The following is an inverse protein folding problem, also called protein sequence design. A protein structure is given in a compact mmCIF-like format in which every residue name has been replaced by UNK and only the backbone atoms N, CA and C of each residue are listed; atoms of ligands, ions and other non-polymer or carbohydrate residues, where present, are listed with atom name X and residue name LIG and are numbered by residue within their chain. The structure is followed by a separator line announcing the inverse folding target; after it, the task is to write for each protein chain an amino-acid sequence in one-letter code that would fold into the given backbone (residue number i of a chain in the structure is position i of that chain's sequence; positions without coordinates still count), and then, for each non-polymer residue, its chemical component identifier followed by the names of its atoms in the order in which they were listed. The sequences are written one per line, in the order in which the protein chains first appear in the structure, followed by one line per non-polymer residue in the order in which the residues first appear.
data_IF_528816485170
#
_entry.id   IF_528816485170
#
_cell.length_a   1.000
_cell.length_b   1.000
_cell.length_c   1.000
_cell.angle_alpha   90.00
_cell.angle_beta   90.00
_cell.angle_gamma   90.00
#
_symmetry.space_group_name_H-M   'P 1'
#
loop_
_entity.id
_entity.type
_entity.pdbx_description
1 polymer ?
#
# COMPACT_ATOMS: atom_id res chain seq x y z
N UNK A 1 15.57 -17.65 21.04
CA UNK A 1 15.39 -17.33 19.65
C UNK A 1 15.72 -16.97 19.18
N UNK A 2 16.05 -17.51 19.43
CA UNK A 2 16.51 -17.37 18.33
C UNK A 2 17.29 -16.08 17.96
N UNK A 3 17.13 -16.05 17.27
CA UNK A 3 17.33 -15.26 17.02
C UNK A 3 16.93 -14.99 16.24
N UNK A 4 17.01 -14.51 16.32
CA UNK A 4 16.84 -14.27 15.06
C UNK A 4 16.15 -14.15 14.83
N UNK A 5 15.79 -13.79 14.98
CA UNK A 5 14.81 -14.16 14.87
C UNK A 5 14.09 -14.45 13.49
N UNK A 6 14.40 -15.32 13.32
CA UNK A 6 13.66 -15.76 13.13
C UNK A 6 12.30 -16.98 12.93
N UNK A 7 11.94 -17.10 14.19
CA UNK A 7 10.83 -18.01 14.48
C UNK A 7 9.65 -16.94 13.53
N UNK A 8 9.83 -15.42 13.46
CA UNK A 8 8.93 -14.67 13.19
C UNK A 8 8.47 -15.36 11.55
N UNK A 9 9.06 -16.22 10.76
CA UNK A 9 8.82 -16.79 9.70
C UNK A 9 7.88 -18.01 9.88
N UNK A 10 7.37 -18.48 10.94
CA UNK A 10 6.34 -19.75 11.32
C UNK A 10 4.82 -18.78 10.84
N UNK A 11 4.95 -17.69 11.47
CA UNK A 11 3.61 -17.26 11.42
C UNK A 11 3.68 -15.75 10.75
N UNK A 12 3.63 -16.33 9.20
CA UNK A 12 3.83 -15.25 8.29
C UNK A 12 2.71 -14.76 7.70
N UNK A 13 2.96 -12.85 7.91
CA UNK A 13 1.67 -12.14 7.67
C UNK A 13 1.67 -11.63 6.11
N UNK A 14 0.09 -12.26 5.75
CA UNK A 14 0.39 -11.96 3.95
C UNK A 14 -0.82 -10.28 4.01
N UNK A 15 -0.24 -9.82 3.52
CA UNK A 15 -1.08 -8.43 2.72
C UNK A 15 -1.53 -8.65 1.37
N UNK A 16 -3.12 -8.23 1.64
CA UNK A 16 -3.88 -8.57 -0.05
C UNK A 16 -4.56 -7.71 -0.64
N UNK A 17 -4.14 -7.27 -1.60
CA UNK A 17 -5.11 -6.30 -2.05
C UNK A 17 -6.41 -6.62 -2.67
N UNK A 18 -7.37 -5.97 -1.71
CA UNK A 18 -9.09 -6.23 -1.66
C UNK A 18 -9.80 -6.19 -3.36
N UNK A 19 -9.13 -5.29 -3.93
CA UNK A 19 -10.17 -4.45 -4.71
C UNK A 19 -9.17 -4.78 -6.08
N UNK A 20 -8.56 -5.70 -6.51
CA UNK A 20 -7.26 -5.74 -7.44
C UNK A 20 -8.07 -5.52 -8.78
N UNK A 21 -9.22 -5.81 -9.28
CA UNK A 21 -10.06 -5.91 -10.39
C UNK A 21 -10.30 -4.62 -10.65
N UNK A 22 -10.39 -3.33 -10.15
CA UNK A 22 -9.44 -2.35 -11.18
C UNK A 22 -8.36 -1.98 -11.12
N UNK A 23 -7.03 -2.64 -11.03
CA UNK A 23 -5.92 -2.63 -11.14
C UNK A 23 -5.39 -3.11 -12.71
N UNK A 24 -5.02 -2.03 -13.63
CA UNK A 24 -4.31 -2.45 -15.17
C UNK A 24 -3.54 -3.09 -15.31
N UNK A 25 -2.43 -4.47 -15.50
CA UNK A 25 -1.41 -4.76 -15.14
C UNK A 25 -0.68 -4.01 -16.33
N UNK A 26 -1.24 -3.87 -17.72
CA UNK A 26 -0.59 -3.31 -18.48
C UNK A 26 -0.35 -2.09 -18.20
N UNK A 27 -1.19 -1.73 -17.60
CA UNK A 27 -0.69 0.39 -17.54
C UNK A 27 0.87 0.52 -16.58
N UNK A 28 0.54 2.02 -16.51
CA UNK A 28 1.99 1.94 -15.08
C UNK A 28 1.51 3.03 -14.64
N UNK A 29 2.14 2.90 -13.28
CA UNK A 29 1.02 3.63 -12.30
C UNK A 29 2.48 4.55 -11.38
N UNK A 30 2.05 5.73 -11.39
CA UNK A 30 2.55 6.25 -9.85
C UNK A 30 1.91 6.20 -8.48
N UNK A 31 2.50 5.47 -7.82
CA UNK A 31 2.00 5.55 -6.35
C UNK A 31 2.17 6.69 -5.45
N UNK A 32 1.38 6.81 -4.34
CA UNK A 32 2.17 8.30 -3.32
C UNK A 32 1.31 7.14 -2.10
N UNK A 33 2.11 7.92 -0.88
CA UNK A 33 1.19 7.00 0.42
C UNK A 33 1.93 8.41 1.53
N UNK A 34 1.17 8.08 2.82
CA UNK A 34 1.88 8.94 3.53
C UNK A 34 1.63 7.54 4.94
N UNK A 35 2.18 6.54 4.87
CA UNK A 35 2.51 5.69 5.85
C UNK A 35 3.45 4.99 6.98
N UNK A 36 3.01 4.60 8.04
CA UNK A 36 4.72 3.84 8.33
C UNK A 36 5.35 3.22 7.74
N UNK A 37 5.40 2.27 6.82
CA UNK A 37 6.37 1.55 5.84
C UNK A 37 5.39 1.75 4.58
N UNK A 38 6.20 2.59 4.10
CA UNK A 38 5.47 2.92 2.45
C UNK A 38 6.39 1.60 1.36
N UNK A 39 7.22 0.97 1.81
CA UNK A 39 8.31 -0.16 1.49
C UNK A 39 7.29 -1.36 1.42
N UNK A 40 6.51 -1.63 2.29
CA UNK A 40 5.49 -2.67 1.95
C UNK A 40 4.90 -2.40 0.84
N UNK A 41 3.94 -1.04 1.14
CA UNK A 41 3.30 -1.02 -0.24
C UNK A 41 3.55 -1.07 -1.58
N UNK A 42 4.73 -0.22 -1.52
CA UNK A 42 5.41 -0.77 -2.97
C UNK A 42 5.51 -2.00 -3.49
N UNK A 43 6.10 -2.90 -2.15
CA UNK A 43 6.61 -4.37 -2.39
C UNK A 43 5.13 -5.30 -2.63
N UNK A 44 4.30 -4.90 -2.39
CA UNK A 44 2.72 -5.64 -2.13
C UNK A 44 2.46 -5.50 -3.55
N UNK A 45 2.31 -4.31 -4.38
CA UNK A 45 1.86 -3.80 -5.50
C UNK A 45 3.05 -4.34 -6.70
N UNK A 46 4.25 -4.64 -6.68
CA UNK A 46 5.53 -5.18 -7.23
C UNK A 46 5.45 -6.74 -6.83
N UNK A 47 4.70 -7.50 -6.22
CA UNK A 47 4.58 -8.81 -6.04
C UNK A 47 3.47 -9.31 -6.97
N UNK A 48 2.20 -8.22 -6.70
CA UNK A 48 1.15 -8.11 -7.89
C UNK A 48 1.36 -8.18 -9.32
N UNK A 49 2.36 -8.21 -9.59
CA UNK A 49 2.37 -7.64 -11.00
C UNK A 49 2.40 -6.33 -11.61
N UNK A 50 2.07 -5.16 -10.50
CA UNK A 50 1.79 -3.96 -11.04
C UNK A 50 2.80 -3.46 -11.12
N UNK A 51 2.74 -2.61 -12.34
CA UNK A 51 3.74 -1.49 -13.20
C UNK A 51 4.54 -0.23 -12.06
N UNK A 52 5.27 -0.36 -11.07
CA UNK A 52 5.13 0.78 -10.65
C UNK A 52 6.25 1.79 -10.93
N UNK A 53 6.22 2.75 -11.65
CA UNK A 53 7.25 3.71 -12.33
C UNK A 53 7.49 4.73 -11.30
N UNK A 54 7.30 5.31 -10.52
CA UNK A 54 7.33 6.52 -10.02
C UNK A 54 6.09 6.37 -8.36
N UNK A 55 7.51 6.86 -7.55
CA UNK A 55 7.02 6.62 -6.00
C UNK A 55 7.21 7.97 -5.37
N UNK A 56 6.36 7.69 -4.87
CA UNK A 56 6.37 9.57 -3.98
C UNK A 56 5.53 9.39 -2.61
N UNK A 57 7.03 9.15 -1.52
CA UNK A 57 6.36 9.17 -0.31
C UNK A 57 6.65 9.79 0.74
N UNK A 58 5.43 10.43 1.30
CA UNK A 58 5.25 11.52 2.77
C UNK A 58 5.21 10.71 3.95
N UNK A 59 5.98 11.72 5.13
CA UNK A 59 5.84 11.10 6.22
C UNK A 59 4.08 11.06 6.71
N UNK A 60 4.37 9.46 7.38
CA UNK A 60 2.94 9.29 8.34
C UNK A 60 1.72 10.03 8.69
N UNK A 61 0.61 9.67 8.40
CA UNK A 61 -0.43 10.40 8.50
C UNK A 61 -0.17 12.38 7.82
N UNK A 62 0.63 12.23 6.73
CA UNK A 62 0.22 13.53 6.11
C UNK A 62 -0.77 14.17 5.61
N UNK A 63 -0.70 15.49 5.80
CA UNK A 63 -2.24 15.84 5.51
C UNK A 63 -1.93 16.99 4.16
N UNK A 64 -2.24 16.18 2.84
CA UNK A 64 -1.97 16.27 1.93
C UNK A 64 -3.13 17.36 0.78
N UNK A 65 -2.76 18.63 0.53
CA UNK A 65 -2.63 19.84 0.03
C UNK A 65 -3.22 19.78 -1.70
N UNK A 66 -3.91 20.75 -1.82
CA UNK A 66 -4.39 20.68 -3.23
C UNK A 66 -3.10 20.70 -3.98
N UNK A 67 -1.87 21.63 -3.75
CA UNK A 67 -1.00 21.62 -4.22
C UNK A 67 -0.12 20.40 -4.16
N UNK A 68 -0.55 19.70 -3.65
CA UNK A 68 0.44 18.14 -3.18
C UNK A 68 -0.35 17.18 -4.76
N UNK A 69 -1.64 17.19 -4.68
CA UNK A 69 -2.45 16.32 -5.61
C UNK A 69 -1.92 16.94 -6.90
N UNK A 70 -2.43 18.21 -7.18
CA UNK A 70 -1.99 18.77 -8.37
C UNK A 70 -0.99 18.41 -9.11
N UNK A 71 0.24 18.54 -8.03
CA UNK A 71 2.04 17.96 -8.55
C UNK A 71 1.07 16.64 -8.87
N UNK A 72 0.95 15.97 -8.39
CA UNK A 72 1.07 14.24 -8.18
C UNK A 72 0.25 14.34 -9.87
N UNK A 73 -0.69 14.28 -9.55
CA UNK A 73 -1.79 14.65 -11.10
C UNK A 73 -1.26 15.43 -12.46
N UNK A 74 -0.16 16.50 -12.06
CA UNK A 74 0.94 16.86 -13.47
C UNK A 74 2.25 15.86 -13.99
N UNK A 75 1.93 15.20 -13.05
CA UNK A 75 3.61 14.28 -12.68
C UNK A 75 2.96 13.32 -13.76
N UNK A 76 1.55 12.64 -13.41
CA UNK A 76 0.77 11.40 -14.01
C UNK A 76 0.42 11.70 -15.21
N UNK A 77 -0.22 12.94 -15.48
CA UNK A 77 -0.46 13.09 -17.54
C UNK A 77 0.56 13.36 -17.62
N UNK A 78 1.96 13.96 -17.28
CA UNK A 78 3.12 14.40 -18.28
C UNK A 78 3.32 13.05 -18.29
N UNK A 79 3.62 11.75 -17.65
CA UNK A 79 3.95 10.83 -17.75
C UNK A 79 3.37 9.36 -18.48
N UNK A 80 1.45 10.15 -18.59
CA UNK A 80 0.74 8.71 -18.97
C UNK A 80 0.86 7.38 -18.05
N UNK A 81 0.70 8.11 -16.82
CA UNK A 81 0.83 7.18 -15.11
C UNK A 81 -0.71 7.01 -14.66
N UNK A 82 -0.97 6.18 -14.25
CA UNK A 82 -2.14 5.87 -13.29
C UNK A 82 -1.80 6.54 -11.88
N UNK A 83 -2.71 6.66 -11.12
CA UNK A 83 -2.23 7.09 -9.95
C UNK A 83 -3.19 5.98 -8.73
N UNK A 84 -2.13 5.59 -8.02
CA UNK A 84 -2.36 4.84 -6.94
C UNK A 84 -1.96 4.82 -5.58
N UNK A 85 -3.25 5.03 -4.54
CA UNK A 85 -2.93 5.34 -3.00
C UNK A 85 -3.21 4.47 -2.10
N UNK A 86 -3.20 4.32 -1.27
CA UNK A 86 -3.59 3.35 0.00
C UNK A 86 -5.36 3.87 0.49
N UNK A 87 -6.06 2.96 0.99
CA UNK A 87 -7.25 3.43 1.17
C UNK A 87 -7.33 4.28 2.09
N UNK A 88 -5.78 4.31 3.19
CA UNK A 88 -5.84 5.06 4.44
C UNK A 88 -5.89 7.00 3.65
N UNK A 89 -4.77 6.55 2.84
CA UNK A 89 -4.12 8.06 2.23
C UNK A 89 -5.50 8.38 1.47
N UNK A 90 -6.38 7.80 0.64
CA UNK A 90 -7.39 7.98 -0.03
C UNK A 90 -8.55 8.34 0.51
N UNK A 91 -8.63 8.23 1.82
CA UNK A 91 -9.43 8.75 2.64
C UNK A 91 -9.57 10.13 3.03
N UNK A 92 -8.55 10.63 3.37
CA UNK A 92 -7.90 11.88 3.69
C UNK A 92 -8.01 12.92 2.52
N UNK A 93 -8.34 12.57 1.23
CA UNK A 93 -8.34 13.69 0.60
C UNK A 93 -9.84 14.08 -0.16
N UNK A 94 -9.77 15.42 -0.15
CA UNK A 94 -11.01 15.83 -0.30
C UNK A 94 -12.03 15.40 -1.60
N UNK A 95 -12.98 15.43 -1.65
CA UNK A 95 -13.81 15.02 -3.21
C UNK A 95 -13.05 15.08 -4.63
N UNK A 96 -12.93 16.41 -4.43
CA UNK A 96 -12.11 17.17 -6.00
C UNK A 96 -10.63 16.34 -5.92
N UNK A 97 -10.31 16.03 -4.88
CA UNK A 97 -8.29 15.72 -5.01
C UNK A 97 -9.00 14.33 -5.27
N UNK A 98 -9.70 13.21 -5.37
CA UNK A 98 -10.48 11.95 -5.70
C UNK A 98 -9.90 11.58 -6.75
N UNK A 99 -10.68 12.64 -7.88
CA UNK A 99 -10.51 12.47 -8.54
C UNK A 99 -9.35 11.66 -9.60
N UNK A 100 -9.41 10.61 -10.71
CA UNK A 100 -8.50 10.26 -11.35
C UNK A 100 -7.59 9.77 -10.46
N UNK A 101 -7.33 9.31 -9.15
CA UNK A 101 -6.96 8.92 -8.08
C UNK A 101 -7.72 7.22 -8.02
N UNK A 102 -6.77 6.14 -7.86
CA UNK A 102 -7.26 4.91 -7.38
C UNK A 102 -6.72 4.44 -6.45
N UNK A 103 -7.59 3.63 -5.37
CA UNK A 103 -6.61 3.20 -4.52
C UNK A 103 -7.32 1.64 -4.31
N UNK A 104 -5.91 1.11 -3.24
CA UNK A 104 -5.92 -0.63 -3.03
C UNK A 104 -6.32 -0.40 -1.33
N UNK A 105 -7.32 -1.30 -1.01
CA UNK A 105 -7.58 -2.06 0.09
C UNK A 105 -6.31 -3.09 0.39
N UNK A 106 -5.88 -2.43 1.59
CA UNK A 106 -4.86 -3.78 2.06
C UNK A 106 -5.18 -4.28 3.45
N UNK A 107 -5.22 -5.87 2.92
CA UNK A 107 -5.83 -6.46 3.87
C UNK A 107 -4.62 -7.31 4.91
N UNK A 108 -4.57 -7.69 6.13
CA UNK A 108 -3.97 -8.16 6.91
C UNK A 108 -4.58 -9.92 7.40
N UNK A 109 -3.78 -10.63 6.50
CA UNK A 109 -4.12 -11.99 6.83
C UNK A 109 -3.05 -12.85 7.42
N UNK A 110 -3.28 -13.80 7.84
CA UNK A 110 -2.15 -14.61 9.27
C UNK A 110 -2.31 -16.01 8.62
N UNK A 111 -1.28 -16.59 7.99
CA UNK A 111 -1.32 -18.02 7.12
C UNK A 111 -1.88 -18.96 8.04
N UNK A 112 -1.39 -19.29 9.22
CA UNK A 112 -2.14 -19.83 10.27
C UNK A 112 -2.42 -19.30 11.33
N UNK A 113 -3.37 -19.16 10.94
CA UNK A 113 -3.91 -18.02 12.29
C UNK A 113 -4.37 -18.60 13.62
N UNK A 114 -4.89 -19.98 13.42
CA UNK A 114 -5.16 -21.08 14.82
C UNK A 114 -3.64 -21.12 15.57
N UNK A 115 -2.46 -21.30 14.98
CA UNK A 115 -1.64 -21.29 15.58
C UNK A 115 -0.84 -20.05 16.01
N UNK A 116 -0.88 -19.35 15.26
CA UNK A 116 -0.61 -17.39 15.58
C UNK A 116 -1.50 -17.32 17.39
N UNK A 117 -2.82 -17.97 17.18
CA UNK A 117 -3.09 -17.60 18.27
C UNK A 117 -2.88 -18.50 19.64
N UNK A 118 -2.94 -19.55 19.13
CA UNK A 118 -1.38 -20.94 19.93
C UNK A 118 -0.77 -20.16 20.72
N UNK A 119 0.27 -19.51 19.74
CA UNK A 119 1.71 -18.61 19.94
C UNK A 119 1.88 -18.03 21.20
N UNK A 120 0.67 -17.38 21.34
CA UNK A 120 0.26 -15.78 22.03
C UNK A 120 0.28 -16.29 22.77
N UNK A 121 -1.01 -17.46 23.02
CA UNK A 121 -1.26 -17.50 24.65
C UNK A 121 -0.08 -18.24 25.30
N UNK A 122 0.70 -18.61 24.68
CA UNK A 122 2.47 -19.53 25.47
C UNK A 122 3.11 -18.56 25.79
N UNK A 123 3.04 -17.34 24.86
CA UNK A 123 4.09 -16.04 25.07
C UNK A 123 3.37 -15.58 26.39
N UNK A 124 2.51 -15.38 26.84
CA UNK A 124 1.47 -14.47 27.82
C UNK A 124 1.96 -15.90 28.99
#
# INVERSE_FOLDING_TARGET
LKKTNPNINIFETIYKIKNNENLNKSSKYLIFAGIGNPINFYNLLNNHNINVVKKLFYPDHYNYTEKDIDKIKKISIKENLKIITTEKDYCRLSKSMKKDIDYIKIELSLKNENEFMKFLKNKI
#
